data_IF_324145348052
#
_entry.id   IF_324145348052
#
_cell.length_a   1.000
_cell.length_b   1.000
_cell.length_c   1.000
_cell.angle_alpha   90.00
_cell.angle_beta   90.00
_cell.angle_gamma   90.00
#
_symmetry.space_group_name_H-M   'P 1'
#
loop_
_entity.id
_entity.type
_entity.pdbx_description
1 polymer ?
#
# COMPACT_ATOMS: atom_id res chain seq x y z
N UNK A 1 8.56 12.04 18.78
CA UNK A 1 9.98 12.58 18.58
C UNK A 1 9.98 11.68 19.33
N UNK A 2 12.12 11.32 19.18
CA UNK A 2 12.02 10.23 20.00
C UNK A 2 12.66 10.88 20.66
N UNK A 3 13.11 10.60 22.79
CA UNK A 3 13.76 11.78 23.44
C UNK A 3 15.34 11.06 23.20
N UNK A 4 16.27 12.46 23.72
CA UNK A 4 17.64 12.19 23.99
C UNK A 4 17.91 10.79 23.83
N UNK A 5 17.36 10.05 25.78
CA UNK A 5 17.64 8.61 26.11
C UNK A 5 17.36 7.38 25.19
N UNK A 6 16.40 8.08 24.04
CA UNK A 6 15.37 7.02 23.55
C UNK A 6 16.58 6.69 22.26
N UNK A 7 17.02 7.64 21.62
CA UNK A 7 17.88 8.20 20.65
C UNK A 7 19.73 7.36 20.91
N UNK A 8 19.81 7.65 22.35
CA UNK A 8 21.34 6.96 22.92
C UNK A 8 21.02 5.48 23.25
N UNK A 9 19.93 5.18 23.58
CA UNK A 9 19.63 3.48 23.82
C UNK A 9 19.60 3.02 22.33
N UNK A 10 19.44 4.04 21.18
CA UNK A 10 19.10 2.82 20.06
C UNK A 10 20.66 2.98 19.53
N UNK A 11 21.19 3.79 19.48
CA UNK A 11 22.56 4.07 18.79
C UNK A 11 23.41 2.47 19.90
N UNK A 12 23.27 2.68 20.56
CA UNK A 12 23.92 1.75 21.60
C UNK A 12 23.43 0.36 21.59
N UNK A 13 22.56 -0.01 20.96
CA UNK A 13 22.47 -1.40 20.64
C UNK A 13 22.71 -1.86 19.11
N UNK A 14 22.63 -0.34 18.61
CA UNK A 14 23.41 -0.57 17.02
C UNK A 14 24.79 -1.09 17.16
N UNK A 15 25.61 -0.16 17.76
CA UNK A 15 27.00 -0.47 18.24
C UNK A 15 27.09 -1.98 18.78
N UNK A 16 26.07 -2.32 19.13
CA UNK A 16 26.21 -3.72 19.94
C UNK A 16 26.24 -4.81 19.03
N UNK A 17 25.54 -4.49 17.81
CA UNK A 17 25.38 -5.48 16.36
C UNK A 17 23.76 -5.16 16.32
N UNK A 18 22.99 -4.73 16.88
CA UNK A 18 21.35 -4.74 16.68
C UNK A 18 21.15 -3.90 14.71
N UNK A 19 20.33 -4.71 13.99
CA UNK A 19 20.25 -3.91 12.56
C UNK A 19 19.40 -2.85 13.17
N UNK A 20 19.34 -1.47 12.54
CA UNK A 20 18.72 -0.08 13.12
C UNK A 20 18.48 0.63 11.61
N UNK A 21 17.51 0.84 11.46
CA UNK A 21 17.07 1.43 9.77
C UNK A 21 15.92 1.91 10.40
N UNK A 22 16.07 3.53 9.85
CA UNK A 22 14.80 4.75 10.04
C UNK A 22 14.29 5.00 8.45
N UNK A 23 13.07 4.84 8.70
CA UNK A 23 12.09 4.90 7.36
C UNK A 23 11.81 6.08 6.88
N UNK A 24 11.55 7.13 8.06
CA UNK A 24 11.20 8.37 7.83
C UNK A 24 12.32 9.39 8.16
N UNK A 25 12.91 10.29 7.54
CA UNK A 25 13.84 11.45 7.91
C UNK A 25 12.95 12.45 8.22
N UNK A 26 12.70 12.17 9.76
CA UNK A 26 12.26 13.24 11.01
C UNK A 26 13.53 14.02 11.22
N UNK A 27 13.84 14.79 11.05
CA UNK A 27 15.07 15.37 12.01
C UNK A 27 15.38 14.95 13.66
N UNK A 28 16.54 14.11 13.60
CA UNK A 28 16.62 13.26 14.48
C UNK A 28 17.42 12.45 14.09
N UNK A 29 18.83 12.43 14.65
CA UNK A 29 20.10 11.89 14.31
C UNK A 29 20.00 10.11 14.61
N UNK A 30 19.30 9.73 14.43
CA UNK A 30 19.32 8.06 14.14
C UNK A 30 20.24 7.95 13.23
N UNK A 31 21.29 7.25 13.41
CA UNK A 31 22.39 6.57 12.34
C UNK A 31 21.46 5.15 12.30
N UNK A 32 21.59 4.97 11.29
CA UNK A 32 21.29 3.16 10.28
C UNK A 32 22.45 2.85 10.82
N UNK A 33 22.14 1.37 11.57
CA UNK A 33 23.46 0.44 11.72
C UNK A 33 23.32 -1.04 11.56
N UNK A 34 23.98 -1.39 11.03
CA UNK A 34 23.87 -2.98 10.67
C UNK A 34 23.03 -3.49 9.30
N UNK A 35 22.61 -2.23 8.70
CA UNK A 35 22.08 -2.98 7.09
C UNK A 35 22.83 -2.52 6.43
N UNK A 36 22.95 -2.85 5.30
CA UNK A 36 23.77 -2.76 3.94
C UNK A 36 23.05 -1.81 3.06
N UNK A 37 23.52 -1.93 2.07
CA UNK A 37 22.88 -0.51 1.50
C UNK A 37 21.91 -1.09 0.50
N UNK A 38 21.80 -2.58 0.18
CA UNK A 38 20.89 -3.05 -0.77
C UNK A 38 19.88 -3.85 0.58
N UNK A 39 20.21 -3.54 1.25
CA UNK A 39 18.95 -3.92 2.31
C UNK A 39 17.96 -3.01 2.86
N UNK A 40 18.86 -1.52 2.82
CA UNK A 40 17.75 -0.07 2.86
C UNK A 40 17.36 -0.24 1.86
N UNK A 41 17.80 -0.47 0.35
CA UNK A 41 17.10 -0.15 -0.80
C UNK A 41 15.95 -1.22 -1.02
N UNK A 42 16.03 -2.70 -0.58
CA UNK A 42 14.65 -3.32 -0.86
C UNK A 42 13.81 -3.09 0.68
N UNK A 43 14.18 -2.48 1.64
CA UNK A 43 13.56 -2.04 2.91
C UNK A 43 12.18 -0.83 2.19
N UNK A 44 13.28 0.07 1.79
CA UNK A 44 12.75 1.13 0.53
C UNK A 44 11.92 1.27 0.37
N UNK A 45 11.89 0.21 -0.79
CA UNK A 45 10.96 -0.58 -1.49
C UNK A 45 9.93 -1.11 -1.63
N UNK A 46 9.69 -1.56 -0.18
CA UNK A 46 8.54 -2.67 0.46
C UNK A 46 7.89 -1.24 1.29
N UNK A 47 8.47 -0.33 2.08
CA UNK A 47 7.85 1.11 2.60
C UNK A 47 7.43 1.63 1.60
N UNK A 48 7.84 2.16 0.60
CA UNK A 48 7.30 3.54 -0.37
C UNK A 48 6.74 2.91 -0.80
N UNK A 49 5.85 1.54 -1.50
CA UNK A 49 4.99 1.30 -2.07
C UNK A 49 4.07 0.63 -1.05
N UNK A 50 3.47 1.00 0.00
CA UNK A 50 2.69 1.24 0.78
C UNK A 50 1.39 0.42 0.74
N UNK A 51 0.86 -0.97 1.36
CA UNK A 51 0.21 -1.95 1.08
C UNK A 51 0.39 -2.87 2.57
N UNK A 52 -0.63 -3.58 2.66
CA UNK A 52 -0.31 -4.86 4.01
C UNK A 52 0.24 -5.84 3.39
N UNK A 53 0.30 -6.11 2.02
CA UNK A 53 1.12 -7.30 1.13
C UNK A 53 2.67 -6.87 1.36
N UNK A 54 2.77 -5.69 0.98
CA UNK A 54 4.25 -4.82 1.36
C UNK A 54 4.66 -4.88 2.56
N UNK A 55 3.97 -4.75 3.53
CA UNK A 55 4.47 -4.33 4.89
C UNK A 55 4.48 -5.94 5.34
N UNK A 56 3.67 -6.42 5.18
CA UNK A 56 4.13 -8.42 5.57
C UNK A 56 5.31 -8.96 5.17
N UNK A 57 5.11 -8.36 3.75
CA UNK A 57 6.44 -9.02 3.41
C UNK A 57 7.64 -8.20 3.69
N UNK A 58 7.93 -7.32 4.02
CA UNK A 58 8.82 -6.36 4.70
C UNK A 58 9.12 -7.02 5.84
N UNK A 59 7.99 -7.14 6.80
CA UNK A 59 8.64 -8.30 8.34
C UNK A 59 9.02 -9.43 7.68
N UNK A 60 8.57 -10.35 7.20
CA UNK A 60 8.72 -11.59 6.45
C UNK A 60 10.35 -11.32 6.16
N UNK A 61 10.90 -10.44 5.39
CA UNK A 61 12.10 -9.61 4.65
C UNK A 61 13.42 -9.37 6.31
N UNK A 62 12.86 -8.45 7.07
CA UNK A 62 13.50 -8.32 8.04
C UNK A 62 13.89 -9.61 9.22
N UNK A 63 13.14 -10.30 9.13
CA UNK A 63 12.73 -11.54 9.96
C UNK A 63 14.20 -12.31 9.28
N UNK A 64 14.07 -12.62 8.28
CA UNK A 64 15.12 -13.61 7.50
C UNK A 64 15.94 -12.73 7.36
N UNK A 65 16.49 -11.86 7.27
CA UNK A 65 17.91 -11.29 7.32
C UNK A 65 18.76 -10.54 8.28
N UNK A 66 17.60 -10.46 9.40
CA UNK A 66 18.24 -9.80 10.68
C UNK A 66 17.92 -11.06 11.79
N UNK A 67 17.29 -11.80 11.32
CA UNK A 67 16.99 -12.59 13.13
C UNK A 67 17.81 -13.80 12.84
N UNK A 68 18.54 -13.98 13.53
CA UNK A 68 20.09 -15.31 13.95
C UNK A 68 19.16 -16.81 14.12
N UNK A 69 18.49 -16.67 14.82
CA UNK A 69 17.23 -17.54 15.54
C UNK A 69 16.43 -18.64 14.20
N UNK A 70 16.18 -17.79 13.51
CA UNK A 70 15.88 -19.06 11.86
C UNK A 70 14.90 -20.14 12.44
N UNK A 71 14.07 -20.09 13.44
CA UNK A 71 12.78 -20.06 13.67
C UNK A 71 11.72 -19.46 13.30
N UNK A 72 10.72 -20.24 12.44
CA UNK A 72 9.86 -20.10 11.59
C UNK A 72 10.07 -18.81 10.68
N UNK A 73 10.45 -18.95 10.22
CA UNK A 73 10.91 -18.06 9.01
C UNK A 73 9.96 -18.63 7.73
N UNK A 74 9.57 -17.22 7.34
CA UNK A 74 8.72 -17.35 6.45
C UNK A 74 9.42 -16.46 5.01
N UNK A 75 9.89 -17.34 3.67
CA UNK A 75 10.73 -16.18 3.04
C UNK A 75 9.37 -14.95 2.30
N UNK A 76 10.27 -14.32 2.43
CA UNK A 76 9.79 -12.84 1.66
C UNK A 76 9.40 -13.34 -0.16
N UNK A 77 8.11 -12.64 -0.15
CA UNK A 77 8.39 -11.94 -1.15
C UNK A 77 8.61 -11.30 -2.19
N UNK A 78 8.95 -10.47 -3.13
CA UNK A 78 9.47 -9.63 -3.85
C UNK A 78 8.19 -8.28 -3.28
N UNK A 79 8.91 -6.98 -3.42
CA UNK A 79 7.71 -5.83 -3.41
C UNK A 79 6.78 -5.92 -4.66
N UNK A 80 5.39 -5.70 -4.41
CA UNK A 80 4.69 -5.22 -5.46
C UNK A 80 4.85 -3.83 -5.42
N UNK A 81 5.39 -3.33 -6.79
CA UNK A 81 5.37 -1.93 -7.37
C UNK A 81 3.82 -1.20 -7.38
N UNK A 82 3.70 -0.33 -6.53
CA UNK A 82 2.49 0.34 -6.95
C UNK A 82 2.10 1.66 -7.50
N UNK A 83 1.46 1.95 -8.48
CA UNK A 83 1.44 3.48 -9.00
C UNK A 83 1.24 4.23 -8.06
N UNK A 84 0.96 5.37 -8.63
CA UNK A 84 0.47 6.65 -7.73
C UNK A 84 -1.33 6.94 -8.74
N UNK A 85 -1.37 6.37 -9.57
CA UNK A 85 -2.53 6.67 -10.43
C UNK A 85 -3.19 5.39 -10.48
N UNK A 86 -4.48 5.02 -10.10
CA UNK A 86 -4.62 3.74 -10.16
C UNK A 86 -6.34 3.54 -9.73
N UNK A 87 -6.70 2.42 -10.35
CA UNK A 87 -8.34 2.41 -9.41
C UNK A 87 -8.55 0.90 -8.91
N UNK A 88 -8.71 1.08 -7.21
CA UNK A 88 -8.87 -0.51 -6.72
C UNK A 88 -10.51 -1.04 -6.55
N UNK A 89 -10.29 -1.80 -5.54
CA UNK A 89 -12.31 -2.12 -5.27
C UNK A 89 -12.08 -2.70 -3.82
N UNK A 90 -12.91 -3.46 -3.27
CA UNK A 90 -12.80 -4.45 -1.93
C UNK A 90 -11.75 -5.35 -1.49
N UNK A 91 -10.87 -5.67 -2.80
CA UNK A 91 -9.86 -6.82 -2.03
C UNK A 91 -8.70 -5.84 -2.15
N UNK A 92 -8.23 -6.67 -1.23
CA UNK A 92 -6.56 -6.12 0.16
C UNK A 92 -5.92 -6.39 -1.39
N UNK A 93 -5.27 -5.11 -1.17
CA UNK A 93 -3.55 -5.23 -2.14
C UNK A 93 -3.51 -5.56 -3.71
N UNK A 94 -4.86 -5.56 -4.08
CA UNK A 94 -5.47 -5.53 -5.31
C UNK A 94 -5.36 -4.05 -5.97
N UNK A 95 -4.53 -3.72 -7.54
CA UNK A 95 -5.34 -2.41 -7.68
C UNK A 95 -5.10 -2.88 -9.78
N UNK A 96 -5.85 -2.12 -10.05
CA UNK A 96 -6.51 -1.87 -11.41
C UNK A 96 -5.64 -0.54 -11.99
N UNK A 97 -4.78 -0.74 -13.42
CA UNK A 97 -4.43 0.39 -14.01
C UNK A 97 -5.51 1.01 -14.77
N UNK A 98 -6.03 0.77 -15.27
CA UNK A 98 -7.39 0.91 -16.22
C UNK A 98 -8.68 0.78 -15.99
N UNK A 99 -9.52 1.50 -16.43
CA UNK A 99 -11.06 1.38 -15.88
C UNK A 99 -11.68 -0.24 -16.77
N UNK A 100 -10.34 -0.74 -17.74
CA UNK A 100 -11.71 -1.75 -18.12
C UNK A 100 -10.78 -2.83 -17.58
N UNK A 101 -10.10 -3.22 -16.99
CA UNK A 101 -9.19 -3.83 -16.16
C UNK A 101 -10.04 -4.19 -14.89
N UNK A 102 -10.60 -3.06 -14.49
CA UNK A 102 -11.73 -2.83 -12.82
C UNK A 102 -12.65 -3.57 -13.26
N UNK A 103 -13.21 -3.20 -15.17
CA UNK A 103 -14.27 -3.87 -15.49
C UNK A 103 -14.60 -4.99 -15.62
N UNK A 104 -13.30 -5.45 -15.96
CA UNK A 104 -13.27 -7.20 -16.19
C UNK A 104 -13.33 -7.70 -15.39
N UNK A 105 -12.73 -7.50 -13.89
CA UNK A 105 -12.67 -8.25 -12.94
C UNK A 105 -13.82 -8.13 -12.08
N UNK A 106 -14.58 -6.84 -12.05
CA UNK A 106 -16.24 -6.42 -11.43
C UNK A 106 -17.01 -7.57 -12.40
N UNK A 107 -16.71 -8.43 -14.06
CA UNK A 107 -17.49 -9.10 -14.61
C UNK A 107 -17.22 -10.57 -14.31
N UNK A 108 -15.80 -10.85 -13.87
CA UNK A 108 -15.32 -12.12 -13.33
C UNK A 108 -15.70 -12.29 -12.08
N UNK A 109 -16.27 -11.18 -11.13
CA UNK A 109 -16.47 -11.54 -9.44
C UNK A 109 -18.46 -11.43 -10.13
N UNK A 110 -19.28 -11.39 -10.94
CA UNK A 110 -20.27 -11.55 -11.31
C UNK A 110 -20.89 -9.93 -10.61
N UNK A 111 -20.34 -8.80 -10.23
CA UNK A 111 -20.34 -7.82 -9.75
C UNK A 111 -21.37 -6.81 -10.59
N UNK A 112 -20.78 -6.60 -12.09
CA UNK A 112 -20.65 -5.91 -12.99
C UNK A 112 -22.22 -6.06 -12.92
N UNK A 113 -22.76 -4.75 -13.42
CA UNK A 113 -24.34 -4.98 -14.10
C UNK A 113 -24.18 -4.24 -15.59
N UNK A 114 -24.41 -4.66 -16.63
CA UNK A 114 -24.12 -3.91 -17.70
C UNK A 114 -25.43 -2.81 -18.09
N UNK A 115 -26.38 -2.42 -17.68
CA UNK A 115 -27.54 -1.34 -17.37
C UNK A 115 -27.08 -0.58 -16.58
N UNK A 116 -26.40 -0.45 -15.52
CA UNK A 116 -26.55 -0.16 -14.48
C UNK A 116 -25.34 1.40 -14.85
N UNK A 117 -25.69 2.40 -13.89
CA UNK A 117 -25.32 3.89 -14.01
C UNK A 117 -23.62 3.75 -13.28
N UNK A 118 -22.24 4.30 -13.44
CA UNK A 118 -21.45 4.10 -13.23
C UNK A 118 -20.78 5.14 -12.93
N UNK A 119 -20.15 5.02 -11.07
CA UNK A 119 -20.13 5.97 -10.67
C UNK A 119 -18.42 6.49 -10.05
N UNK A 120 -17.61 7.53 -10.88
CA UNK A 120 -16.60 7.42 -10.51
C UNK A 120 -16.44 8.18 -9.01
N UNK A 121 -15.96 7.73 -8.17
CA UNK A 121 -15.23 8.02 -7.02
C UNK A 121 -13.68 8.15 -6.87
N UNK A 122 -13.84 9.75 -6.35
CA UNK A 122 -11.88 10.05 -6.36
C UNK A 122 -11.99 9.72 -4.81
N UNK A 123 -11.26 8.82 -4.42
CA UNK A 123 -10.77 9.00 -2.61
C UNK A 123 -9.44 9.68 -2.73
N UNK A 124 -9.80 10.35 -1.76
CA UNK A 124 -8.50 11.73 -1.30
C UNK A 124 -7.26 11.13 -1.01
N UNK A 125 -7.53 9.38 -0.25
CA UNK A 125 -6.14 8.09 -0.10
C UNK A 125 -5.58 8.69 -0.74
N UNK A 126 -4.12 8.64 -0.17
CA UNK A 126 -2.44 9.09 -0.60
C UNK A 126 -2.72 7.00 -1.10
N UNK A 127 -2.89 6.26 -0.04
CA UNK A 127 -2.35 4.81 -0.02
C UNK A 127 -3.91 3.94 0.14
N UNK A 128 -4.52 3.92 -0.75
CA UNK A 128 -6.21 2.44 -0.58
C UNK A 128 -5.84 1.42 -0.45
N UNK A 129 -4.51 0.89 -0.49
CA UNK A 129 -3.96 -0.55 -0.32
C UNK A 129 -3.41 -0.66 1.09
N UNK A 130 -3.11 0.54 1.90
CA UNK A 130 -2.63 0.09 3.53
C UNK A 130 -3.64 -0.43 4.59
N UNK A 131 -5.00 -0.80 3.98
CA UNK A 131 -5.86 -1.00 4.76
C UNK A 131 -6.32 -0.21 5.79
N UNK A 132 -6.53 0.79 5.88
CA UNK A 132 -7.16 1.83 6.94
C UNK A 132 -8.35 2.52 6.04
N UNK A 133 -9.06 1.66 5.19
CA UNK A 133 -10.38 2.30 4.56
C UNK A 133 -11.36 1.64 4.55
N UNK A 134 -11.49 1.20 6.14
CA UNK A 134 -12.78 1.18 6.05
C UNK A 134 -14.44 1.48 5.84
N UNK A 135 -14.24 3.02 6.17
CA UNK A 135 -15.38 4.01 5.54
C UNK A 135 -15.72 3.78 4.29
N UNK A 136 -14.18 3.72 3.51
CA UNK A 136 -14.25 3.28 1.78
C UNK A 136 -14.91 2.32 1.28
N UNK A 137 -14.59 1.06 1.93
CA UNK A 137 -14.98 -0.03 1.51
C UNK A 137 -16.48 0.18 1.64
N UNK A 138 -16.96 0.56 3.16
CA UNK A 138 -18.73 0.76 3.38
C UNK A 138 -19.42 1.78 2.29
N UNK A 139 -18.69 2.62 1.75
CA UNK A 139 -19.70 3.35 1.04
C UNK A 139 -19.18 2.43 -0.96
N UNK A 140 -18.66 2.26 -0.75
CA UNK A 140 -17.92 1.13 -1.97
C UNK A 140 -19.21 -0.24 -2.12
N UNK A 141 -19.45 -0.94 -0.93
CA UNK A 141 -20.15 -1.85 -0.95
C UNK A 141 -21.43 -1.18 -0.63
N UNK A 142 -22.41 0.06 -0.11
CA UNK A 142 -23.39 0.47 -0.41
C UNK A 142 -24.03 0.66 -1.38
N UNK A 143 -22.85 1.61 -2.41
CA UNK A 143 -23.38 2.12 -3.76
C UNK A 143 -23.37 0.90 -4.87
N UNK A 144 -22.78 -0.19 -4.21
CA UNK A 144 -22.63 -1.63 -5.34
C UNK A 144 -24.34 -2.13 -5.30
N UNK A 145 -24.65 -2.23 -3.79
CA UNK A 145 -25.94 -2.73 -3.42
C UNK A 145 -26.86 -1.87 -3.65
N UNK A 146 -26.65 -0.47 -3.96
CA UNK A 146 -27.63 0.22 -4.53
C UNK A 146 -27.45 -0.15 -6.24
N UNK A 147 -26.84 -0.41 -7.32
CA UNK A 147 -27.11 -1.22 -7.83
C UNK A 147 -26.20 -0.19 -9.12
N UNK A 148 -25.12 0.51 -8.73
CA UNK A 148 -24.53 0.67 -9.13
C UNK A 148 -22.84 0.22 -9.80
N UNK A 149 -22.19 0.22 -10.69
CA UNK A 149 -21.09 0.38 -11.18
C UNK A 149 -19.93 1.16 -10.47
N UNK A 150 -19.22 0.88 -9.62
CA UNK A 150 -18.49 1.86 -8.41
C UNK A 150 -16.83 1.42 -8.88
N UNK A 151 -16.41 3.05 -9.42
CA UNK A 151 -15.11 2.99 -9.80
C UNK A 151 -14.03 3.74 -9.04
N UNK A 152 -13.43 3.46 -7.97
CA UNK A 152 -13.09 4.04 -6.75
C UNK A 152 -11.25 4.57 -7.41
N UNK A 153 -11.02 5.83 -7.40
CA UNK A 153 -10.00 6.18 -7.89
C UNK A 153 -8.92 6.66 -6.63
N UNK A 154 -7.43 6.44 -6.73
CA UNK A 154 -6.19 6.99 -5.90
C UNK A 154 -5.70 7.77 -7.19
N UNK A 155 -5.75 8.95 -6.62
CA UNK A 155 -4.39 9.87 -8.12
C UNK A 155 -3.75 10.63 -7.80
N UNK A 156 -2.83 10.95 -7.50
CA UNK A 156 -1.74 11.89 -7.46
C UNK A 156 -1.80 12.94 -8.66
N UNK A 157 -1.85 12.48 -9.81
CA UNK A 157 -1.23 13.24 -11.53
C UNK A 157 -2.45 13.07 -12.13
N UNK A 158 -3.36 11.92 -12.42
CA UNK A 158 -4.15 11.67 -13.74
C UNK A 158 -5.45 11.54 -12.78
N UNK A 159 -6.10 12.30 -11.84
CA UNK A 159 -7.02 12.23 -11.80
C UNK A 159 -8.52 12.36 -12.88
N UNK A 160 -8.47 13.36 -13.41
CA UNK A 160 -8.81 14.25 -14.60
C UNK A 160 -9.47 12.38 -15.39
N UNK A 161 -7.82 12.26 -16.30
CA UNK A 161 -7.51 10.81 -17.01
C UNK A 161 -8.45 9.90 -16.71
N UNK A 162 -8.42 9.49 -15.24
CA UNK A 162 -8.98 8.16 -14.74
C UNK A 162 -10.25 8.29 -15.01
N UNK A 163 -11.09 9.73 -14.44
CA UNK A 163 -12.13 9.92 -14.32
C UNK A 163 -12.95 9.65 -15.85
N UNK A 164 -12.23 10.24 -16.72
CA UNK A 164 -12.60 10.58 -17.73
C UNK A 164 -12.55 9.12 -18.78
N UNK A 165 -11.66 8.16 -18.26
CA UNK A 165 -11.81 6.88 -18.81
C UNK A 165 -13.23 5.84 -18.58
N UNK A 166 -13.48 5.98 -17.61
CA UNK A 166 -14.85 5.10 -16.77
C UNK A 166 -16.04 5.92 -17.49
N UNK A 167 -15.93 6.72 -18.26
CA UNK A 167 -17.26 7.70 -18.88
C UNK A 167 -18.60 7.39 -17.59
N UNK A 168 -18.26 8.00 -16.21
CA UNK A 168 -19.20 8.04 -15.26
C UNK A 168 -20.44 9.07 -15.50
N UNK A 169 -21.30 8.08 -15.36
CA UNK A 169 -22.99 8.84 -15.01
C UNK A 169 -22.92 9.54 -13.80
N UNK A 170 -22.32 9.85 -12.40
CA UNK A 170 -21.60 10.66 -11.86
C UNK A 170 -20.49 10.81 -11.01
N UNK A 171 -20.05 11.94 -10.29
CA UNK A 171 -18.99 11.69 -9.82
C UNK A 171 -18.58 12.27 -8.68
#
# INVERSE_FOLDING_TARGET
RLTEEQTENIDAAGKKGTAVYTFVFSSGSISNHNVDSLQQEQLDIYYNNRSRMNYRNMLHYIRSTFDSRKLFQTKADEPILIPSDIFFHLEDGVFYRTADELTNHLREKKIYKEDAPRIAFVSGMTSPLEGNRSYIDSLITRLTDAGFNVYPIASAAKRQQLMESVHPDAV
#
